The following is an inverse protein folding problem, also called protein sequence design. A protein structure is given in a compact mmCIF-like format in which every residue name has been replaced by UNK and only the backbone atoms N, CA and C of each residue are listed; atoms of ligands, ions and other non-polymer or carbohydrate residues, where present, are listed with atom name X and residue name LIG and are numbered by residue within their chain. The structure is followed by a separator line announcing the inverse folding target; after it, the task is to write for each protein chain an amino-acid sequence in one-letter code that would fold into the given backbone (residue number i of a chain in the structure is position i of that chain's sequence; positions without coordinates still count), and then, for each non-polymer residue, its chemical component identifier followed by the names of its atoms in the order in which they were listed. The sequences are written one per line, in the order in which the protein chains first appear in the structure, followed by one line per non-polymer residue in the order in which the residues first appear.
data_IF_907775811584
#
_entry.id   IF_907775811584
#
_cell.length_a   1.000
_cell.length_b   1.000
_cell.length_c   1.000
_cell.angle_alpha   90.00
_cell.angle_beta   90.00
_cell.angle_gamma   90.00
#
_symmetry.space_group_name_H-M   'P 1'
#
loop_
_entity.id
_entity.type
_entity.pdbx_description
1 polymer ?
#
# COMPACT_ATOMS: atom_id res chain seq x y z
N UNK A 1 65.15 3.70 63.98
CA UNK A 1 65.89 4.50 62.47
C UNK A 1 65.09 4.30 61.66
N UNK A 2 64.68 5.05 61.03
CA UNK A 2 65.54 6.06 59.61
C UNK A 2 66.20 4.88 58.55
N UNK A 3 65.61 4.26 57.26
CA UNK A 3 64.97 5.58 56.40
C UNK A 3 64.83 4.40 54.95
N UNK A 4 63.70 4.85 54.32
CA UNK A 4 63.64 5.29 52.60
C UNK A 4 63.24 4.42 51.53
N UNK A 5 61.89 4.17 51.02
CA UNK A 5 61.83 5.06 50.18
C UNK A 5 62.10 4.46 48.90
N UNK A 6 61.06 4.32 47.84
CA UNK A 6 61.25 4.27 46.14
C UNK A 6 60.68 2.54 45.84
N UNK A 7 59.17 2.66 45.72
CA UNK A 7 58.97 3.07 43.97
C UNK A 7 58.79 2.05 42.57
N UNK A 8 58.21 0.90 42.93
CA UNK A 8 57.92 0.81 41.29
C UNK A 8 56.18 0.34 40.98
N UNK A 9 55.53 1.23 40.76
CA UNK A 9 53.89 0.63 40.21
C UNK A 9 54.69 -0.23 38.80
N UNK A 10 53.54 -1.46 39.12
CA UNK A 10 53.15 -1.47 37.60
C UNK A 10 51.47 -1.77 37.36
N UNK A 11 51.30 -1.56 37.11
CA UNK A 11 49.56 -1.96 36.82
C UNK A 11 49.19 -3.23 36.53
N UNK A 12 47.49 -4.05 36.69
CA UNK A 12 46.75 -3.81 35.79
C UNK A 12 45.45 -4.08 36.32
N UNK A 13 44.39 -3.58 36.02
CA UNK A 13 43.28 -3.45 35.49
C UNK A 13 42.29 -4.79 36.04
N UNK A 14 41.54 -3.84 36.55
CA UNK A 14 40.08 -4.25 37.04
C UNK A 14 39.29 -4.42 35.88
N UNK A 15 38.54 -5.60 35.40
CA UNK A 15 38.11 -6.17 34.32
C UNK A 15 36.69 -5.87 34.89
N UNK A 16 35.94 -4.34 34.52
CA UNK A 16 34.84 -4.00 34.76
C UNK A 16 34.10 -4.68 33.65
N UNK A 17 33.28 -6.01 33.84
CA UNK A 17 32.30 -6.18 32.83
C UNK A 17 31.35 -5.80 32.84
N UNK A 18 31.58 -4.40 31.78
CA UNK A 18 30.81 -3.66 31.26
C UNK A 18 29.47 -4.34 30.21
N UNK A 19 28.07 -5.12 31.15
CA UNK A 19 27.35 -5.48 30.37
C UNK A 19 26.77 -4.20 29.51
N UNK A 20 27.45 -4.02 28.13
CA UNK A 20 26.66 -3.59 27.30
C UNK A 20 25.23 -4.34 26.79
N UNK A 21 24.22 -4.09 27.68
CA UNK A 21 23.04 -4.05 26.91
C UNK A 21 22.82 -3.35 25.90
N UNK A 22 22.90 -4.15 24.73
CA UNK A 22 22.67 -3.57 23.22
C UNK A 22 20.95 -3.08 23.49
N UNK A 23 20.96 -1.79 24.05
CA UNK A 23 19.98 -1.16 23.52
C UNK A 23 19.53 -1.43 22.38
N UNK A 24 18.38 -2.55 21.88
CA UNK A 24 17.81 -2.69 20.50
C UNK A 24 17.07 -1.65 20.95
N UNK A 25 17.38 -0.83 19.80
CA UNK A 25 16.31 0.35 19.10
C UNK A 25 15.19 0.06 18.83
N UNK A 26 14.54 0.94 19.84
CA UNK A 26 13.06 0.87 19.26
C UNK A 26 12.63 0.83 17.92
N UNK A 27 12.60 -0.37 17.47
CA UNK A 27 12.10 -0.14 15.61
C UNK A 27 10.63 0.54 16.03
N UNK A 28 10.57 1.90 15.70
CA UNK A 28 9.51 2.80 15.71
C UNK A 28 9.07 2.02 14.56
N UNK A 29 7.41 1.14 14.68
CA UNK A 29 6.79 0.42 13.64
C UNK A 29 6.37 1.75 13.03
N UNK A 30 6.28 1.45 11.45
CA UNK A 30 5.64 2.38 10.74
C UNK A 30 4.05 2.15 10.91
N UNK A 31 3.72 3.39 11.02
CA UNK A 31 2.40 4.12 10.75
C UNK A 31 1.94 4.65 9.86
N UNK A 32 0.53 4.62 8.99
CA UNK A 32 0.30 5.18 8.35
C UNK A 32 -0.47 6.58 8.50
N UNK A 33 0.10 7.27 9.11
CA UNK A 33 -0.75 8.93 9.45
C UNK A 33 -2.13 9.73 8.75
N UNK A 34 -1.89 9.22 7.56
CA UNK A 34 -3.21 9.42 6.57
C UNK A 34 -3.66 8.67 6.04
N UNK A 35 -3.92 7.28 6.72
CA UNK A 35 -4.63 6.33 6.52
C UNK A 35 -5.75 5.94 7.95
N UNK A 36 -7.02 5.96 6.77
CA UNK A 36 -8.12 5.81 8.37
C UNK A 36 -7.94 4.19 9.12
N UNK A 37 -8.32 4.03 10.11
CA UNK A 37 -8.61 3.08 10.64
C UNK A 37 -10.28 2.59 10.48
N UNK A 38 -10.95 3.23 10.07
CA UNK A 38 -12.50 2.55 9.99
C UNK A 38 -12.46 2.84 8.46
N UNK A 39 -13.97 2.36 7.80
CA UNK A 39 -14.34 2.35 6.44
C UNK A 39 -14.61 4.05 6.46
N UNK A 40 -14.79 5.00 5.18
CA UNK A 40 -14.99 6.08 5.10
C UNK A 40 -16.83 5.70 4.33
N UNK A 41 -16.77 4.52 3.21
CA UNK A 41 -17.75 4.53 2.71
C UNK A 41 -19.26 4.69 3.66
N UNK A 42 -20.63 5.56 3.61
CA UNK A 42 -21.37 5.36 3.95
C UNK A 42 -22.40 4.40 3.33
N UNK A 43 -23.15 3.59 4.51
CA UNK A 43 -24.18 2.56 3.98
C UNK A 43 -25.37 2.60 3.24
N UNK A 44 -25.63 3.97 2.95
CA UNK A 44 -26.32 4.07 1.51
C UNK A 44 -25.66 4.46 0.66
N UNK A 45 -24.71 4.04 0.26
CA UNK A 45 -24.26 4.08 -0.90
C UNK A 45 -23.24 2.79 -1.30
N UNK A 46 -23.36 2.03 -0.30
CA UNK A 46 -22.48 0.77 -0.16
C UNK A 46 -23.19 -0.03 -1.68
N UNK A 47 -24.28 -0.34 -2.27
CA UNK A 47 -24.39 -0.58 -3.17
C UNK A 47 -25.00 0.08 -4.39
N UNK A 48 -24.49 1.27 -4.73
CA UNK A 48 -24.60 2.37 -5.45
C UNK A 48 -23.22 2.70 -6.33
N UNK A 49 -23.06 3.56 -7.52
CA UNK A 49 -21.87 3.92 -7.88
C UNK A 49 -21.07 5.27 -7.22
N UNK A 50 -21.89 5.73 -6.02
CA UNK A 50 -21.68 6.91 -5.11
C UNK A 50 -20.76 5.96 -4.53
N UNK A 51 -20.22 6.47 -3.74
CA UNK A 51 -19.38 6.21 -2.38
C UNK A 51 -17.56 6.51 -2.35
N UNK A 52 -16.98 5.31 -1.34
CA UNK A 52 -15.34 5.68 -1.84
C UNK A 52 -15.06 4.66 -2.23
N UNK A 53 -13.91 4.81 -3.02
CA UNK A 53 -13.28 3.74 -3.79
C UNK A 53 -11.55 4.13 -3.65
N UNK A 54 -10.78 3.20 -3.22
CA UNK A 54 -9.51 2.94 -3.24
C UNK A 54 -8.93 1.80 -3.66
N UNK A 55 -7.55 2.85 -4.43
CA UNK A 55 -6.50 1.57 -5.24
C UNK A 55 -5.20 2.00 -5.23
N UNK A 56 -4.67 1.02 -5.76
CA UNK A 56 -2.97 1.39 -6.33
C UNK A 56 -3.10 1.64 -7.48
N UNK A 57 -1.74 2.13 -8.05
CA UNK A 57 -0.81 2.69 -9.14
C UNK A 57 -0.02 1.59 -9.58
N UNK A 58 0.75 0.82 -10.21
CA UNK A 58 2.04 0.34 -10.59
C UNK A 58 2.08 0.78 -12.07
N UNK A 59 3.58 1.44 -12.52
CA UNK A 59 4.42 2.55 -13.47
C UNK A 59 5.42 3.16 -13.06
N UNK A 60 5.40 3.90 -11.68
CA UNK A 60 5.71 4.18 -10.52
C UNK A 60 5.11 3.62 -9.25
N UNK A 61 5.55 4.00 -7.99
CA UNK A 61 4.55 3.35 -6.71
C UNK A 61 3.46 4.06 -6.42
N UNK A 62 2.28 4.20 -6.21
CA UNK A 62 1.66 5.39 -5.29
C UNK A 62 0.40 4.51 -4.99
N UNK A 63 -0.56 5.45 -4.87
CA UNK A 63 -2.04 5.27 -4.18
C UNK A 63 -3.42 6.26 -5.04
N UNK A 64 -4.55 6.20 -5.20
CA UNK A 64 -5.84 6.39 -5.65
C UNK A 64 -6.80 6.56 -4.62
N UNK A 65 -7.67 7.74 -4.26
CA UNK A 65 -8.37 7.72 -3.41
C UNK A 65 -9.87 8.43 -4.14
N UNK A 66 -10.70 7.65 -4.67
CA UNK A 66 -12.24 8.82 -5.43
C UNK A 66 -13.14 8.49 -4.06
N UNK A 67 -13.94 9.78 -3.98
CA UNK A 67 -14.67 10.73 -3.27
C UNK A 67 -15.94 10.48 -4.53
N UNK A 68 -16.98 9.71 -4.86
CA UNK A 68 -17.99 10.12 -5.93
C UNK A 68 -18.88 10.36 -4.86
N UNK A 69 -19.33 11.32 -4.75
CA UNK A 69 -20.50 11.74 -3.51
C UNK A 69 -20.70 11.18 -2.77
N UNK A 70 -19.93 10.59 -1.88
CA UNK A 70 -19.94 9.62 -0.61
C UNK A 70 -20.77 11.11 0.53
N UNK A 71 -20.51 11.72 0.69
CA UNK A 71 -21.01 12.77 1.43
C UNK A 71 -21.40 13.82 0.64
N UNK A 72 -22.53 14.37 0.67
CA UNK A 72 -22.87 15.60 -0.21
C UNK A 72 -22.64 15.38 -1.49
N UNK A 73 -22.36 16.57 -2.64
CA UNK A 73 -22.18 16.69 -3.80
C UNK A 73 -20.83 16.73 -4.39
N UNK A 74 -19.53 16.66 -3.27
CA UNK A 74 -18.50 16.36 -4.12
C UNK A 74 -17.90 15.26 -4.64
N UNK A 75 -17.21 15.64 -6.04
CA UNK A 75 -16.36 14.29 -6.60
C UNK A 75 -15.52 14.73 -7.02
N UNK A 76 -14.41 13.75 -6.02
CA UNK A 76 -12.82 14.23 -6.06
C UNK A 76 -11.92 13.32 -6.30
N UNK A 77 -10.70 12.87 -6.63
CA UNK A 77 -10.20 11.98 -6.25
C UNK A 77 -8.74 12.47 -5.70
N UNK A 78 -7.86 12.00 -5.05
CA UNK A 78 -6.46 12.09 -4.35
C UNK A 78 -5.79 11.19 -5.08
N UNK A 79 -4.90 11.53 -5.65
CA UNK A 79 -3.74 10.88 -6.50
C UNK A 79 -2.15 11.40 -5.95
N UNK A 80 -2.29 9.78 -5.04
CA UNK A 80 -0.45 9.93 -4.23
C UNK A 80 0.21 9.02 -4.79
N UNK A 81 1.34 9.48 -6.08
CA UNK A 81 2.71 8.94 -6.92
C UNK A 81 3.62 9.33 -6.16
N UNK A 82 4.90 8.53 -6.49
CA UNK A 82 6.38 8.69 -5.51
C UNK A 82 6.01 9.93 -4.72
N UNK A 83 5.31 10.08 -3.68
CA UNK A 83 5.47 11.12 -2.39
C UNK A 83 4.86 12.24 -2.70
N UNK A 84 4.53 12.63 -4.24
CA UNK A 84 3.08 13.90 -4.32
C UNK A 84 2.02 13.55 -4.49
N UNK A 85 1.24 14.32 -3.97
CA UNK A 85 0.15 14.12 -4.18
C UNK A 85 -0.67 15.45 -5.00
N UNK A 86 -1.98 14.71 -6.33
CA UNK A 86 -2.69 15.73 -6.53
C UNK A 86 -4.00 15.33 -6.04
N UNK A 87 -4.82 16.45 -6.47
CA UNK A 87 -6.43 17.03 -5.79
C UNK A 87 -6.61 16.57 -7.33
N UNK A 88 -8.17 16.22 -7.67
CA UNK A 88 -8.45 16.33 -9.07
C UNK A 88 -9.40 16.20 -9.30
N UNK A 89 -10.48 16.46 -9.82
CA UNK A 89 -11.72 16.81 -9.58
C UNK A 89 -12.93 16.48 -10.59
N UNK A 90 -14.09 16.29 -10.74
CA UNK A 90 -14.99 15.63 -11.54
C UNK A 90 -16.07 17.21 -11.60
N UNK A 91 -16.72 16.71 -12.60
CA UNK A 91 -18.19 18.10 -12.47
C UNK A 91 -19.48 16.73 -13.27
N UNK A 92 -18.72 15.54 -13.82
CA UNK A 92 -19.83 14.72 -13.80
C UNK A 92 -20.93 13.79 -13.11
N UNK A 93 -21.83 14.14 -13.04
CA UNK A 93 -22.86 13.50 -12.00
C UNK A 93 -23.34 12.58 -12.07
N UNK A 94 -23.23 11.81 -10.81
CA UNK A 94 -23.48 9.98 -11.22
C UNK A 94 -25.18 9.58 -11.63
N UNK A 95 -24.77 9.23 -13.18
CA UNK A 95 -26.35 8.96 -13.43
C UNK A 95 -27.21 8.06 -12.46
N UNK A 96 -28.72 8.06 -12.68
CA UNK A 96 -29.55 7.20 -11.99
C UNK A 96 -29.72 6.41 -12.40
N UNK A 97 -28.71 5.45 -13.05
CA UNK A 97 -29.05 4.16 -13.50
C UNK A 97 -27.45 3.41 -14.31
N UNK A 98 -27.03 2.71 -15.06
CA UNK A 98 -26.06 2.00 -15.61
C UNK A 98 -24.67 2.27 -15.29
N UNK A 99 -23.79 2.91 -16.16
CA UNK A 99 -22.46 3.01 -16.22
C UNK A 99 -22.16 4.66 -15.25
N UNK A 100 -21.49 4.89 -14.09
CA UNK A 100 -21.29 5.72 -13.94
C UNK A 100 -19.70 5.66 -14.43
N UNK A 101 -19.22 6.88 -15.69
CA UNK A 101 -17.79 7.14 -16.20
C UNK A 101 -17.28 8.52 -16.11
N UNK A 102 -16.23 8.88 -15.67
CA UNK A 102 -15.90 10.54 -15.58
C UNK A 102 -14.45 10.75 -15.47
N UNK A 103 -13.83 11.50 -16.06
CA UNK A 103 -12.89 12.05 -16.36
C UNK A 103 -13.01 12.81 -14.99
N UNK A 104 -11.55 12.18 -14.06
CA UNK A 104 -10.70 13.22 -13.13
C UNK A 104 -9.82 14.36 -13.75
N UNK A 105 -9.73 15.89 -13.38
CA UNK A 105 -8.58 16.64 -13.82
C UNK A 105 -7.72 17.35 -12.64
N UNK A 106 -6.72 17.78 -12.78
CA UNK A 106 -5.86 18.28 -12.05
C UNK A 106 -4.81 18.54 -12.38
N UNK A 107 -3.58 18.98 -11.06
CA UNK A 107 -2.17 19.21 -11.48
C UNK A 107 -1.54 18.26 -10.61
N UNK A 108 -0.23 17.48 -11.53
CA UNK A 108 1.10 17.14 -10.37
C UNK A 108 2.21 17.76 -10.18
N UNK A 109 2.76 18.53 -9.44
CA UNK A 109 3.89 19.05 -9.96
C UNK A 109 3.85 20.40 -11.30
N UNK A 110 2.72 21.10 -11.30
CA UNK A 110 2.52 21.97 -12.04
C UNK A 110 2.18 21.62 -13.46
N UNK A 111 1.98 20.11 -13.53
CA UNK A 111 1.83 19.22 -15.25
C UNK A 111 0.20 19.22 -14.91
N UNK A 112 -0.58 19.06 -15.86
CA UNK A 112 -1.82 18.64 -16.23
C UNK A 112 -2.03 16.77 -15.88
N UNK A 113 -2.87 16.60 -15.04
CA UNK A 113 -3.46 15.44 -14.75
C UNK A 113 -4.33 14.89 -15.07
N UNK A 114 -4.68 13.40 -16.35
CA UNK A 114 -6.01 13.24 -15.97
C UNK A 114 -6.24 11.46 -15.74
N UNK A 115 -7.46 11.26 -15.24
CA UNK A 115 -8.02 9.94 -14.87
C UNK A 115 -8.52 9.65 -15.28
N UNK A 116 -9.87 8.84 -15.81
CA UNK A 116 -10.93 8.37 -16.37
C UNK A 116 -11.50 7.23 -15.58
N UNK A 117 -12.57 7.24 -14.61
CA UNK A 117 -12.48 6.64 -13.80
C UNK A 117 -13.92 6.04 -14.71
N UNK A 118 -14.51 4.49 -14.32
CA UNK A 118 -15.82 3.93 -14.79
C UNK A 118 -16.53 2.91 -13.45
N UNK A 119 -17.63 2.77 -13.07
CA UNK A 119 -17.66 1.87 -12.21
C UNK A 119 -19.55 1.95 -12.03
N UNK A 120 -19.85 0.15 -12.44
CA UNK A 120 -21.45 0.05 -12.11
C UNK A 120 -22.61 0.96 -11.47
N UNK A 121 -23.54 1.35 -11.77
CA UNK A 121 -24.32 1.60 -10.80
C UNK A 121 -24.25 1.52 -9.61
N UNK A 122 -24.50 -0.08 -9.56
CA UNK A 122 -24.18 -0.76 -8.33
C UNK A 122 -22.80 -0.68 -7.20
N UNK A 123 -22.06 -0.19 -7.63
CA UNK A 123 -20.59 -0.10 -7.28
C UNK A 123 -20.05 -0.83 -7.89
N UNK A 124 -20.53 -1.92 -8.60
CA UNK A 124 -19.49 -3.03 -8.95
C UNK A 124 -18.34 -2.76 -9.94
N UNK A 125 -17.27 -3.30 -10.13
CA UNK A 125 -16.42 -3.29 -11.54
C UNK A 125 -15.73 -2.01 -11.55
N UNK A 126 -15.05 -1.31 -10.44
CA UNK A 126 -14.69 0.11 -10.21
C UNK A 126 -12.90 -0.55 -11.08
N UNK A 127 -13.11 0.82 -12.24
CA UNK A 127 -11.84 0.71 -13.26
C UNK A 127 -11.81 1.88 -13.53
N UNK A 128 -10.08 2.15 -14.00
CA UNK A 128 -9.92 3.67 -14.66
C UNK A 128 -9.07 3.14 -15.98
N UNK A 129 -10.07 3.55 -17.03
CA UNK A 129 -10.02 3.27 -18.59
C UNK A 129 -9.10 3.92 -19.13
N UNK A 130 -8.82 5.06 -18.71
CA UNK A 130 -7.43 6.33 -19.26
C UNK A 130 -6.55 6.74 -18.02
N UNK A 131 -5.87 7.16 -18.80
CA UNK A 131 -5.01 7.72 -17.36
C UNK A 131 -3.71 8.62 -18.09
N UNK A 132 -3.69 10.06 -18.18
CA UNK A 132 -2.22 10.62 -18.16
C UNK A 132 -1.79 11.60 -16.90
N UNK A 133 -0.33 10.47 -16.68
CA UNK A 133 -0.27 10.90 -15.75
C UNK A 133 1.73 11.49 -15.90
N UNK A 134 1.83 12.61 -16.22
CA UNK A 134 3.07 13.01 -16.31
C UNK A 134 4.23 12.31 -16.00
N UNK A 135 5.35 12.01 -16.29
CA UNK A 135 6.57 11.05 -15.89
C UNK A 135 6.28 9.68 -15.52
N UNK A 136 5.24 9.05 -15.55
CA UNK A 136 4.52 7.91 -15.06
C UNK A 136 3.90 6.99 -16.27
N UNK A 137 4.48 7.08 -16.92
CA UNK A 137 3.93 6.16 -18.54
C UNK A 137 3.01 5.08 -18.24
N UNK A 138 1.99 4.22 -18.55
CA UNK A 138 1.72 2.73 -18.79
C UNK A 138 1.41 2.80 -17.24
N UNK A 139 1.01 3.48 -16.60
CA UNK A 139 0.12 3.23 -14.86
C UNK A 139 -1.01 2.40 -15.47
N UNK A 140 -0.92 1.59 -13.98
CA UNK A 140 -1.57 0.26 -14.27
C UNK A 140 -2.39 0.65 -13.32
N UNK A 141 -3.54 0.86 -12.55
CA UNK A 141 -4.65 0.56 -11.26
C UNK A 141 -5.58 -0.91 -11.08
N UNK A 142 -5.34 -0.80 -9.73
CA UNK A 142 -6.10 -1.97 -9.08
C UNK A 142 -7.34 -1.04 -8.12
N UNK A 143 -8.13 -0.70 -8.18
CA UNK A 143 -9.10 -0.23 -7.78
C UNK A 143 -10.41 -0.88 -6.62
N UNK A 144 -10.99 -0.95 -5.95
CA UNK A 144 -11.48 -1.30 -4.97
C UNK A 144 -13.02 -0.23 -4.51
N UNK A 145 -14.07 -0.69 -4.31
CA UNK A 145 -15.28 -0.09 -3.75
C UNK A 145 -14.77 -0.31 -2.05
N UNK A 146 -15.18 0.19 -1.53
CA UNK A 146 -14.55 0.57 0.62
C UNK A 146 -16.34 1.05 0.72
N UNK A 147 -16.74 -0.19 1.66
CA UNK A 147 -18.17 -0.08 1.79
C UNK A 147 -18.03 0.48 3.07
N UNK A 148 -19.38 0.40 4.04
CA UNK A 148 -19.38 1.31 5.24
C UNK A 148 -18.91 0.07 6.48
N UNK A 149 -18.48 -1.46 6.09
CA UNK A 149 -18.26 -2.29 7.11
C UNK A 149 -17.55 -3.11 6.26
N UNK A 150 -16.36 -2.49 5.47
CA UNK A 150 -14.94 -3.52 5.06
C UNK A 150 -14.49 -2.20 4.55
N UNK A 151 -12.97 -2.45 5.30
CA UNK A 151 -12.12 -0.99 5.34
C UNK A 151 -11.31 -1.78 3.82
N UNK A 152 -11.25 -0.63 2.88
CA UNK A 152 -10.36 -1.16 2.04
C UNK A 152 -8.65 -0.21 2.55
N UNK A 153 -7.68 -1.48 2.32
CA UNK A 153 -6.02 -0.91 2.66
C UNK A 153 -4.86 -1.29 1.37
N UNK A 154 -4.53 -0.01 1.55
CA UNK A 154 -3.71 0.02 -0.27
C UNK A 154 -2.41 -0.16 0.48
N UNK A 155 -1.59 -0.87 0.08
CA UNK A 155 0.00 -1.34 0.43
C UNK A 155 0.62 -1.16 -0.93
N UNK A 156 2.35 -0.50 -0.72
CA UNK A 156 3.09 -0.60 -0.98
C UNK A 156 4.21 -1.30 -1.01
N UNK A 157 5.00 -1.66 -1.86
CA UNK A 157 5.97 -3.07 -1.35
C UNK A 157 7.39 -3.67 -2.37
N UNK A 158 8.08 -4.11 -1.53
CA UNK A 158 9.27 -5.08 -2.46
C UNK A 158 9.13 -6.40 -2.20
N UNK A 159 9.91 -7.22 -3.04
CA UNK A 159 10.14 -8.19 -3.18
C UNK A 159 11.23 -9.07 -3.21
N UNK A 160 11.93 -9.64 -3.17
CA UNK A 160 12.90 -10.39 -3.38
C UNK A 160 13.16 -12.26 -3.04
N UNK A 161 14.03 -12.47 -4.18
CA UNK A 161 13.93 -13.87 -4.32
C UNK A 161 15.51 -14.61 -3.54
N UNK A 162 15.35 -15.80 -3.33
CA UNK A 162 17.14 -16.33 -3.47
C UNK A 162 17.64 -16.29 -4.80
N UNK A 163 17.05 -15.42 -5.72
CA UNK A 163 17.76 -15.59 -7.54
C UNK A 163 18.20 -13.76 -7.17
N UNK A 164 18.72 -13.61 -8.49
CA UNK A 164 18.90 -12.09 -8.79
C UNK A 164 17.44 -11.43 -9.66
N UNK A 165 16.63 -11.49 -8.59
CA UNK A 165 14.91 -11.00 -9.19
C UNK A 165 14.51 -10.34 -7.99
N UNK A 166 14.25 -8.94 -7.88
CA UNK A 166 13.57 -8.74 -6.89
C UNK A 166 12.92 -7.27 -7.94
N UNK A 167 11.74 -6.87 -6.80
CA UNK A 167 10.78 -5.87 -7.98
C UNK A 167 10.15 -5.34 -6.56
N UNK A 168 8.87 -4.50 -7.41
CA UNK A 168 7.84 -3.44 -6.59
C UNK A 168 6.87 -4.31 -6.76
N UNK A 169 5.79 -4.04 -5.67
CA UNK A 169 4.65 -4.72 -5.93
C UNK A 169 3.25 -3.77 -5.25
N UNK A 170 2.58 -3.60 -5.51
CA UNK A 170 1.34 -2.77 -4.93
C UNK A 170 0.11 -3.35 -4.93
N UNK A 171 -0.52 -3.72 -3.85
CA UNK A 171 -1.55 -4.71 -3.47
C UNK A 171 -2.58 -3.53 -3.12
N UNK A 172 -4.48 -4.18 -3.06
CA UNK A 172 -5.29 -3.66 -2.38
C UNK A 172 -5.81 -5.05 -1.44
N UNK A 173 -5.83 -4.62 -0.62
CA UNK A 173 -6.37 -5.71 0.79
C UNK A 173 -8.26 -5.03 1.04
N UNK A 174 -8.93 -6.24 1.21
CA UNK A 174 -10.24 -5.83 1.65
C UNK A 174 -10.91 -7.19 1.64
N UNK A 175 -11.81 -6.69 2.53
CA UNK A 175 -13.04 -8.19 3.21
C UNK A 175 -13.56 -8.37 2.74
N UNK A 176 -14.52 -7.38 1.72
CA UNK A 176 -15.32 -7.09 0.64
C UNK A 176 -14.91 -8.20 -0.84
N UNK A 177 -13.69 -7.61 -0.94
CA UNK A 177 -12.76 -8.75 -2.40
C UNK A 177 -12.74 -10.07 -1.67
N UNK A 178 -12.82 -10.51 -0.46
CA UNK A 178 -12.67 -11.46 0.70
C UNK A 178 -11.03 -11.93 0.28
N UNK A 179 -10.48 -11.44 -0.15
CA UNK A 179 -8.89 -11.21 -0.40
C UNK A 179 -8.33 -10.05 -0.68
N UNK A 180 -7.51 -9.89 -1.65
CA UNK A 180 -6.54 -8.88 -2.23
C UNK A 180 -6.06 -8.80 -3.24
N UNK A 181 -5.79 -7.91 -4.06
CA UNK A 181 -5.32 -8.14 -5.77
C UNK A 181 -4.42 -7.17 -5.73
N UNK A 182 -3.82 -7.28 -6.49
CA UNK A 182 -2.50 -6.11 -7.01
C UNK A 182 -1.88 -6.35 -8.23
N UNK A 183 -0.48 -5.84 -8.53
CA UNK A 183 0.26 -5.83 -9.46
C UNK A 183 1.93 -5.83 -8.67
N UNK A 184 2.56 -6.98 -9.71
CA UNK A 184 3.49 -6.76 -9.63
C UNK A 184 4.65 -6.28 -10.93
N UNK A 185 5.96 -5.97 -10.33
CA UNK A 185 6.83 -5.72 -11.26
C UNK A 185 8.46 -5.69 -11.08
N UNK A 186 8.76 -6.52 -11.85
CA UNK A 186 10.03 -6.93 -11.49
C UNK A 186 11.09 -5.24 -11.88
N UNK A 187 12.38 -5.42 -10.95
CA UNK A 187 12.98 -4.25 -11.46
C UNK A 187 13.84 -4.35 -12.88
N UNK A 188 13.90 -2.81 -13.74
CA UNK A 188 13.58 -2.95 -14.98
C UNK A 188 12.75 -3.73 -16.02
N UNK A 189 11.81 -4.05 -15.54
CA UNK A 189 11.22 -4.89 -16.41
C UNK A 189 9.97 -3.48 -16.79
N UNK A 190 9.24 -3.62 -18.01
CA UNK A 190 8.09 -2.72 -18.34
C UNK A 190 6.89 -2.67 -18.00
N UNK A 191 6.70 -4.32 -17.96
CA UNK A 191 5.14 -4.97 -17.72
C UNK A 191 5.13 -5.28 -16.39
N UNK A 192 3.89 -6.01 -16.35
CA UNK A 192 3.74 -6.01 -14.57
C UNK A 192 2.63 -7.52 -14.94
N UNK A 193 2.69 -7.88 -14.25
CA UNK A 193 2.15 -9.34 -13.34
C UNK A 193 0.90 -9.16 -12.21
N UNK A 194 -0.01 -9.51 -12.81
CA UNK A 194 -1.30 -9.85 -11.80
C UNK A 194 -1.23 -10.77 -10.53
N UNK A 195 -1.20 -9.95 -9.28
CA UNK A 195 -0.77 -10.80 -8.22
C UNK A 195 -2.54 -10.76 -7.14
N UNK A 196 -2.70 -11.80 -6.67
CA UNK A 196 -3.98 -12.37 -5.80
C UNK A 196 -4.16 -13.48 -4.94
N UNK A 197 -4.54 -12.87 -4.05
CA UNK A 197 -5.04 -14.06 -3.48
C UNK A 197 -6.21 -13.94 -2.02
N UNK A 198 -6.25 -14.45 -1.26
CA UNK A 198 -6.78 -14.61 -0.13
C UNK A 198 -6.58 -13.73 1.18
N UNK A 199 -7.10 -13.52 1.94
CA UNK A 199 -6.90 -12.74 3.52
C UNK A 199 -7.70 -12.85 4.34
N UNK A 200 -7.43 -13.69 5.45
CA UNK A 200 -7.81 -13.95 6.50
C UNK A 200 -7.08 -13.91 7.87
N UNK A 201 -7.58 -13.88 8.91
CA UNK A 201 -6.80 -13.69 10.60
C UNK A 201 -5.11 -12.72 10.54
N UNK A 202 -5.46 -11.80 9.74
CA UNK A 202 -4.49 -10.85 9.44
C UNK A 202 -3.09 -11.65 8.59
N UNK A 203 -3.19 -12.32 7.85
CA UNK A 203 -2.60 -13.53 6.81
C UNK A 203 -2.75 -13.07 5.56
N UNK A 204 -2.04 -12.63 4.73
CA UNK A 204 -2.76 -12.59 3.03
C UNK A 204 -1.74 -14.21 3.02
N UNK A 205 -2.36 -14.58 2.12
CA UNK A 205 -2.24 -16.30 1.33
C UNK A 205 -1.76 -16.16 -0.18
N UNK A 206 -1.30 -16.99 -0.84
CA UNK A 206 -1.05 -16.71 -2.47
C UNK A 206 -1.87 -17.19 -3.30
N UNK A 207 -2.50 -16.48 -4.40
CA UNK A 207 -3.99 -16.93 -4.90
C UNK A 207 -5.07 -17.50 -4.37
N UNK A 208 -5.68 -17.06 -4.83
CA UNK A 208 -7.33 -17.32 -4.40
C UNK A 208 -7.40 -18.99 -4.08
N UNK A 209 -8.09 -19.10 -2.91
CA UNK A 209 -8.36 -20.36 -2.24
C UNK A 209 -7.45 -21.55 -2.58
N UNK A 210 -6.24 -20.36 -2.22
CA UNK A 210 -5.20 -21.40 -1.19
C UNK A 210 -4.96 -20.94 0.61
N UNK A 211 -4.15 -22.11 0.90
CA UNK A 211 -3.75 -22.02 2.03
C UNK A 211 -2.35 -21.44 2.43
N UNK A 212 -1.37 -21.15 1.33
CA UNK A 212 -0.08 -21.09 1.39
C UNK A 212 0.10 -19.69 2.03
N UNK A 213 0.40 -19.68 3.78
CA UNK A 213 0.72 -17.83 4.18
C UNK A 213 2.05 -17.07 3.45
N UNK A 214 1.78 -16.01 2.68
CA UNK A 214 2.48 -15.08 2.57
C UNK A 214 3.30 -14.41 3.20
N UNK A 215 2.49 -13.49 4.25
CA UNK A 215 3.11 -12.61 5.16
C UNK A 215 1.67 -12.34 6.31
N UNK A 216 2.36 -12.37 7.41
CA UNK A 216 0.96 -11.43 8.81
C UNK A 216 0.88 -9.71 8.70
N UNK A 217 0.31 -9.20 8.62
CA UNK A 217 0.02 -7.69 8.47
C UNK A 217 -0.05 -7.43 9.91
N UNK A 218 0.54 -6.79 10.21
CA UNK A 218 0.73 -6.42 11.71
C UNK A 218 0.64 -4.69 11.74
N UNK A 219 -0.85 -3.90 12.21
CA UNK A 219 -1.00 -2.34 11.51
C UNK A 219 -1.14 -2.28 9.74
N UNK A 220 -0.57 -0.93 10.22
CA UNK A 220 -0.45 -0.51 8.45
C UNK A 220 1.35 -1.43 7.85
N UNK A 221 2.35 -2.22 8.01
CA UNK A 221 2.61 -3.53 7.84
C UNK A 221 2.53 -4.55 7.21
N UNK A 222 3.59 -5.38 6.44
CA UNK A 222 3.50 -6.87 6.77
C UNK A 222 4.92 -7.30 6.36
N UNK A 223 5.67 -8.08 6.84
CA UNK A 223 6.48 -9.12 5.69
C UNK A 223 6.68 -10.85 6.28
N UNK A 224 7.61 -10.90 5.18
CA UNK A 224 7.04 -12.82 5.04
C UNK A 224 7.67 -13.18 4.13
N UNK A 225 8.13 -14.43 3.94
CA UNK A 225 8.59 -15.24 3.22
C UNK A 225 8.08 -16.67 3.27
N UNK A 226 7.87 -16.94 1.55
CA UNK A 226 7.23 -17.96 1.12
C UNK A 226 7.83 -18.83 0.14
N UNK A 227 7.46 -20.20 -0.11
CA UNK A 227 8.05 -20.40 -1.63
C UNK A 227 6.77 -20.83 -2.46
N UNK A 228 7.21 -20.11 -3.59
CA UNK A 228 6.06 -19.99 -5.17
C UNK A 228 6.37 -21.50 -6.08
N UNK A 229 6.95 -22.61 -5.37
CA UNK A 229 6.70 -23.78 -6.71
C UNK A 229 8.01 -23.45 -6.85
N UNK A 230 8.76 -22.79 -7.47
CA UNK A 230 10.01 -22.82 -7.65
C UNK A 230 11.18 -21.60 -6.76
N UNK A 231 10.67 -20.74 -6.07
CA UNK A 231 11.84 -20.63 -5.11
C UNK A 231 11.00 -19.38 -4.22
N UNK A 232 12.00 -19.43 -3.19
CA UNK A 232 11.57 -18.13 -2.23
C UNK A 232 11.71 -16.68 -2.01
N UNK A 233 10.69 -16.56 -2.15
CA UNK A 233 10.25 -14.97 -2.14
C UNK A 233 10.22 -14.47 -0.98
N UNK A 234 10.89 -13.05 -0.65
CA UNK A 234 10.50 -12.52 0.43
C UNK A 234 9.75 -11.08 0.10
N UNK A 235 8.55 -10.74 0.58
CA UNK A 235 8.01 -10.00 0.53
C UNK A 235 8.54 -8.41 2.11
N UNK A 236 8.19 -7.24 2.15
CA UNK A 236 7.64 -6.06 2.73
C UNK A 236 7.33 -5.00 2.47
N UNK A 237 5.77 -5.37 3.31
CA UNK A 237 4.45 -3.88 2.74
C UNK A 237 4.29 -3.35 3.70
N UNK A 238 4.19 -1.56 2.64
CA UNK A 238 3.54 -0.61 3.85
C UNK A 238 2.41 -0.09 3.48
N UNK A 239 1.57 0.49 4.66
CA UNK A 239 0.19 0.80 4.04
C UNK A 239 0.37 2.05 3.68
N UNK A 240 -0.31 2.97 2.50
CA UNK A 240 -0.45 3.75 1.99
C UNK A 240 -2.13 4.17 1.82
N UNK A 241 -2.15 5.45 1.78
CA UNK A 241 -3.73 5.66 1.75
C UNK A 241 -3.81 7.60 1.54
#
# INVERSE_FOLDING_TARGET
MKSKLLILAMYSITLALVFSSCKKGGDTQYVCTTCNSTPEGLAANDNLAKGIYKGIVIGSSGTIKFDVNNAGNTITATLTIDGQTATLISQVSVPPTGTYMSPFFGTLNGQPVSVTFSVNFDGTSPTITTSNIPGHPNAVFVIAKETSTALVRCFEGTYSTNKPENGTFNIVVSTTLKGWKGKARETGASSTSDIDGTYANNILYYGTGTTTPIATINGDTFSGSFFDGSYTVTVNGQRKG
#
